data_IF_108855526812
#
_entry.id   IF_108855526812
#
_cell.length_a   1.000
_cell.length_b   1.000
_cell.length_c   1.000
_cell.angle_alpha   90.00
_cell.angle_beta   90.00
_cell.angle_gamma   90.00
#
_symmetry.space_group_name_H-M   'P 1'
#
loop_
_entity.id
_entity.type
_entity.pdbx_description
1 polymer ?
#
# COMPACT_ATOMS: atom_id res chain seq x y z
N UNK A 1 -16.73 9.36 -10.98
CA UNK A 1 -16.00 8.53 -12.08
C UNK A 1 -16.09 7.08 -11.59
N UNK A 2 -16.75 6.26 -11.78
CA UNK A 2 -16.56 4.61 -11.01
C UNK A 2 -15.51 3.90 -11.55
N UNK A 3 -14.26 4.75 -10.47
CA UNK A 3 -12.89 4.04 -10.49
C UNK A 3 -13.77 2.22 -9.82
N UNK A 4 -12.92 1.71 -11.53
CA UNK A 4 -13.31 0.01 -10.72
C UNK A 4 -12.58 -0.74 -9.87
N UNK A 5 -12.65 -1.36 -9.07
CA UNK A 5 -12.30 -2.51 -8.24
C UNK A 5 -11.09 -2.57 -8.89
N UNK A 6 -9.66 -3.04 -8.89
CA UNK A 6 -8.40 -3.27 -9.63
C UNK A 6 -8.60 -4.99 -9.56
N UNK A 7 -8.15 -5.05 -10.60
CA UNK A 7 -8.38 -6.96 -10.85
C UNK A 7 -7.25 -7.48 -9.83
N UNK A 8 -7.49 -8.71 -9.27
CA UNK A 8 -6.91 -9.39 -8.62
C UNK A 8 -5.93 -10.24 -9.50
N UNK A 9 -5.90 -10.45 -10.96
CA UNK A 9 -4.79 -11.00 -11.74
C UNK A 9 -4.35 -10.27 -12.37
N UNK A 10 -3.94 -9.11 -11.79
CA UNK A 10 -2.76 -8.36 -11.89
C UNK A 10 -1.61 -8.27 -12.06
N UNK A 11 -1.95 -8.92 -10.33
CA UNK A 11 -0.89 -9.05 -9.20
C UNK A 11 -0.79 -10.70 -8.91
N UNK A 12 -0.20 -11.41 -9.12
CA UNK A 12 0.34 -12.95 -8.93
C UNK A 12 1.65 -12.95 -8.47
N UNK A 13 1.69 -13.14 -7.44
CA UNK A 13 3.26 -13.40 -6.87
C UNK A 13 3.94 -14.34 -7.24
N UNK A 14 3.84 -15.21 -7.82
CA UNK A 14 4.46 -16.24 -8.19
C UNK A 14 5.59 -15.31 -9.62
N UNK A 15 5.30 -13.97 -10.06
CA UNK A 15 5.07 -13.56 -11.52
C UNK A 15 5.72 -11.93 -11.25
N UNK A 16 5.15 -11.70 -10.06
CA UNK A 16 5.19 -10.09 -9.77
C UNK A 16 6.33 -9.42 -9.70
N UNK A 17 6.58 -8.12 -10.15
CA UNK A 17 8.03 -7.58 -10.37
C UNK A 17 7.28 -6.38 -9.71
N UNK A 18 9.20 -5.81 -8.91
CA UNK A 18 9.02 -4.52 -7.75
C UNK A 18 8.42 -3.51 -9.08
N UNK A 19 9.03 -3.03 -10.50
CA UNK A 19 8.40 -2.93 -11.30
C UNK A 19 6.28 -2.04 -11.68
N UNK A 20 6.30 -4.40 -11.42
CA UNK A 20 4.68 -3.97 -11.47
C UNK A 20 3.76 -3.88 -10.66
N UNK A 21 4.54 -3.85 -8.93
CA UNK A 21 4.04 -3.41 -8.00
C UNK A 21 4.24 -1.66 -8.14
N UNK A 22 4.79 -1.16 -8.51
CA UNK A 22 5.16 0.11 -8.70
C UNK A 22 3.85 0.87 -9.60
N UNK A 23 3.81 0.58 -10.64
CA UNK A 23 3.11 0.45 -11.47
C UNK A 23 1.45 0.67 -11.63
N UNK A 24 1.31 -0.81 -10.52
CA UNK A 24 0.05 -0.73 -10.28
C UNK A 24 -0.36 0.58 -9.20
N UNK A 25 0.02 0.63 -7.92
CA UNK A 25 0.55 1.22 -6.77
C UNK A 25 0.47 2.93 -7.74
N UNK A 26 0.42 3.49 -8.49
CA UNK A 26 1.32 5.12 -9.57
C UNK A 26 -0.54 4.87 -9.99
N UNK A 27 -1.32 3.49 -10.38
CA UNK A 27 -2.08 3.42 -11.32
C UNK A 27 -3.67 4.12 -9.83
N UNK A 28 -3.53 3.06 -9.07
CA UNK A 28 -4.51 2.69 -8.16
C UNK A 28 -4.36 2.92 -6.55
N UNK A 29 -3.26 3.90 -6.38
CA UNK A 29 -2.30 4.36 -5.08
C UNK A 29 -3.28 5.04 -4.23
N UNK A 30 -3.90 6.16 -5.11
CA UNK A 30 -5.02 7.14 -4.31
C UNK A 30 -6.17 6.71 -3.60
N UNK A 31 -6.30 5.30 -4.06
CA UNK A 31 -7.66 4.83 -3.38
C UNK A 31 -7.52 3.74 -2.63
N UNK A 32 -6.19 2.74 -2.97
CA UNK A 32 -6.08 1.09 -2.81
C UNK A 32 -4.56 1.04 -2.45
N UNK A 33 -4.55 0.34 -1.92
CA UNK A 33 -3.32 -0.30 -0.66
C UNK A 33 -3.05 -1.68 -0.72
N UNK A 34 -1.78 -2.03 -0.81
CA UNK A 34 -1.35 -3.51 -1.58
C UNK A 34 -1.10 -4.05 0.19
N UNK A 35 -2.30 -5.36 0.43
CA UNK A 35 -2.08 -6.01 1.40
C UNK A 35 -0.84 -7.44 1.14
N UNK A 36 -0.16 -7.30 1.64
CA UNK A 36 0.98 -8.41 1.89
C UNK A 36 1.31 -9.10 2.42
N UNK A 37 1.39 -10.41 2.50
CA UNK A 37 1.46 -11.53 2.91
C UNK A 37 2.94 -12.16 2.75
N UNK A 38 4.04 -11.85 3.82
CA UNK A 38 5.32 -11.76 3.27
C UNK A 38 5.72 -13.42 3.89
N UNK A 39 6.71 -14.36 3.36
CA UNK A 39 7.27 -15.60 3.76
C UNK A 39 7.67 -15.34 5.45
N UNK A 40 6.97 -15.61 6.51
CA UNK A 40 7.52 -15.52 7.76
C UNK A 40 7.55 -14.47 8.22
N UNK A 41 7.33 -13.36 8.25
CA UNK A 41 7.10 -12.41 8.26
C UNK A 41 5.73 -12.23 8.52
N UNK A 42 5.06 -11.15 9.47
CA UNK A 42 3.64 -10.05 9.79
C UNK A 42 3.22 -9.58 8.52
N UNK A 43 1.95 -9.48 8.24
CA UNK A 43 0.85 -8.83 7.03
C UNK A 43 1.57 -7.34 6.86
N UNK A 44 1.89 -7.04 6.07
CA UNK A 44 2.74 -5.67 5.62
C UNK A 44 1.54 -4.61 4.37
N UNK A 45 1.58 -3.66 4.86
CA UNK A 45 0.50 -2.79 3.98
C UNK A 45 1.30 -1.84 3.36
N UNK A 46 1.17 -1.75 1.50
CA UNK A 46 2.12 -0.91 0.86
C UNK A 46 1.17 0.26 0.22
N UNK A 47 1.24 1.41 -0.26
CA UNK A 47 0.60 2.22 -0.63
C UNK A 47 1.57 3.12 -1.15
N UNK A 48 0.83 3.96 -2.13
CA UNK A 48 1.58 5.39 -2.91
C UNK A 48 0.59 6.44 -2.23
N UNK A 49 1.44 6.65 -1.35
CA UNK A 49 0.75 7.57 -0.53
C UNK A 49 1.47 8.93 -0.78
N UNK A 50 0.65 10.29 -0.65
CA UNK A 50 1.58 11.54 -1.02
C UNK A 50 2.45 11.36 -1.80
N UNK A 51 2.47 10.79 -3.41
CA UNK A 51 3.60 10.87 -3.83
C UNK A 51 4.88 10.43 -3.55
N UNK A 52 4.13 9.33 -2.46
CA UNK A 52 5.59 8.39 -2.03
C UNK A 52 4.99 6.84 -1.95
N UNK A 53 6.26 5.93 -1.88
CA UNK A 53 5.87 4.93 -1.14
C UNK A 53 5.95 4.75 0.23
N UNK A 54 4.93 4.18 0.54
CA UNK A 54 4.76 3.43 2.28
C UNK A 54 4.65 2.34 2.72
N UNK A 55 5.46 2.17 3.34
CA UNK A 55 5.10 0.41 3.86
C UNK A 55 4.97 0.45 5.44
N UNK A 56 3.75 0.21 5.44
CA UNK A 56 3.07 -0.07 7.03
C UNK A 56 3.78 -1.78 7.44
N UNK A 57 4.11 -1.74 8.49
CA UNK A 57 4.34 -2.88 9.31
C UNK A 57 4.49 -2.77 11.06
N UNK A 58 5.01 -4.05 11.79
CA UNK A 58 4.71 -3.89 13.15
C UNK A 58 5.26 -2.67 13.98
N UNK A 59 6.36 -2.46 13.36
CA UNK A 59 6.97 -1.14 13.95
C UNK A 59 6.19 0.76 13.66
N UNK A 60 5.44 0.31 12.75
CA UNK A 60 4.49 1.51 12.24
C UNK A 60 4.87 1.53 10.18
N UNK A 61 5.26 3.12 10.20
CA UNK A 61 5.31 3.22 8.80
C UNK A 61 6.25 3.73 8.22
N UNK A 62 6.82 3.34 7.04
CA UNK A 62 8.35 3.76 6.63
C UNK A 62 8.43 4.02 5.40
N UNK A 63 9.10 5.33 4.35
CA UNK A 63 8.95 5.85 3.56
C UNK A 63 10.16 4.69 2.55
N UNK A 64 9.49 3.70 1.62
CA UNK A 64 10.32 3.02 0.97
C UNK A 64 10.50 3.74 -0.45
N UNK A 65 12.00 3.00 -0.79
CA UNK A 65 12.45 3.63 -2.11
C UNK A 65 12.06 2.67 -3.45
N UNK A 66 11.59 2.46 -4.74
CA UNK A 66 11.32 1.80 -5.59
C UNK A 66 12.26 0.50 -5.61
N UNK A 67 13.51 0.67 -5.26
CA UNK A 67 14.11 -0.71 -5.52
C UNK A 67 13.69 -1.67 -4.55
N UNK A 68 13.37 -0.68 -3.72
CA UNK A 68 12.86 -2.03 -2.26
C UNK A 68 11.45 -2.60 -2.82
N UNK A 69 10.94 -2.56 -3.71
CA UNK A 69 9.59 -3.16 -4.46
C UNK A 69 9.58 -4.29 -5.01
N UNK A 70 11.56 -4.31 -5.46
CA UNK A 70 11.75 -5.81 -5.96
C UNK A 70 12.21 -6.51 -4.57
N UNK A 71 12.30 -6.72 -3.49
CA UNK A 71 12.31 -7.57 -2.16
C UNK A 71 10.76 -7.77 -1.44
N UNK A 72 10.06 -6.83 -1.93
CA UNK A 72 8.76 -6.95 -1.46
C UNK A 72 7.89 -7.83 -2.59
N UNK A 73 8.33 -7.79 -3.73
CA UNK A 73 7.73 -8.87 -4.40
C UNK A 73 8.37 -10.22 -4.50
N UNK A 74 9.75 -10.31 -4.14
CA UNK A 74 10.24 -11.61 -4.19
C UNK A 74 10.02 -12.47 -2.61
N UNK A 75 9.22 -11.64 -1.73
CA UNK A 75 9.53 -12.13 -0.38
C UNK A 75 7.86 -12.28 -0.48
N UNK A 76 6.87 -11.70 -1.06
CA UNK A 76 5.59 -11.73 -1.18
C UNK A 76 4.79 -13.16 -1.17
N UNK A 77 4.10 -13.94 -0.21
CA UNK A 77 3.63 -15.37 -0.52
C UNK A 77 2.20 -14.74 -1.14
N UNK A 78 1.76 -13.62 -0.72
CA UNK A 78 0.27 -13.38 -1.10
C UNK A 78 0.18 -12.07 -1.22
N UNK A 79 -0.25 -11.70 -2.09
CA UNK A 79 -0.91 -9.79 -2.12
C UNK A 79 -2.37 -10.04 -2.43
N UNK A 80 -2.75 -9.15 -1.45
CA UNK A 80 -4.58 -8.34 -1.45
C UNK A 80 -4.72 -7.30 -2.00
N UNK A 81 -5.38 -6.81 -2.53
CA UNK A 81 -5.69 -4.85 -2.46
C UNK A 81 -7.00 -4.63 -1.13
N UNK A 82 -7.02 -3.71 -0.53
CA UNK A 82 -7.98 -3.07 0.08
C UNK A 82 -8.24 -1.54 0.05
N UNK A 83 -9.31 -1.09 0.07
CA UNK A 83 -9.59 -0.08 -0.05
C UNK A 83 -8.78 1.04 1.23
N UNK A 84 -7.64 2.12 0.73
CA UNK A 84 -6.82 2.99 1.80
C UNK A 84 -7.58 3.33 2.74
N UNK A 85 -9.38 3.60 2.78
CA UNK A 85 -10.36 4.19 4.08
C UNK A 85 -9.63 2.49 5.37
N UNK A 86 -9.56 1.42 4.45
CA UNK A 86 -9.90 0.43 5.10
C UNK A 86 -8.43 -0.13 5.45
N UNK A 87 -7.41 0.28 5.38
CA UNK A 87 -5.91 0.39 5.92
C UNK A 87 -5.45 1.16 7.14
N UNK A 88 -4.35 0.97 7.49
CA UNK A 88 -3.77 1.92 8.40
C UNK A 88 -3.06 3.67 7.62
N UNK A 89 -3.36 3.11 6.21
CA UNK A 89 -3.20 4.77 5.68
C UNK A 89 -4.27 5.51 5.64
N UNK A 90 -5.40 4.89 6.37
CA UNK A 90 -6.93 5.68 6.34
C UNK A 90 -6.14 7.60 6.69
N UNK A 91 -6.95 8.41 6.74
CA UNK A 91 -6.68 9.61 6.87
C UNK A 91 -7.80 9.68 7.97
N UNK A 92 -7.55 10.09 9.82
CA UNK A 92 -9.16 10.48 10.14
C UNK A 92 -9.28 11.93 9.82
N UNK A 93 -10.49 11.87 9.00
CA UNK A 93 -11.04 12.76 8.66
C UNK A 93 -11.53 13.75 10.05
N UNK A 94 -11.48 13.24 10.97
CA UNK A 94 -11.55 14.09 12.16
C UNK A 94 -10.41 14.95 13.35
N UNK A 95 -9.16 15.44 12.32
CA UNK A 95 -8.12 15.67 13.29
C UNK A 95 -8.45 17.23 12.25
N UNK A 96 -9.62 18.34 12.30
CA UNK A 96 -9.84 19.25 12.54
C UNK A 96 -9.37 19.90 13.67
N UNK A 97 -8.09 20.64 13.47
CA UNK A 97 -7.44 21.38 14.17
C UNK A 97 -8.93 22.31 15.62
N UNK A 98 -8.79 21.85 16.53
CA UNK A 98 -8.72 22.47 17.42
C UNK A 98 -7.70 23.60 17.89
N UNK A 99 -7.53 24.57 16.52
CA UNK A 99 -7.01 25.53 17.25
C UNK A 99 -7.81 26.93 18.42
N UNK A 100 -7.10 26.44 19.20
CA UNK A 100 -7.17 27.13 20.99
C UNK A 100 -6.90 28.33 20.26
N UNK A 101 -8.34 28.92 20.72
CA UNK A 101 -8.37 30.17 20.48
C UNK A 101 -8.40 30.79 22.21
N UNK A 102 -6.82 31.26 22.23
CA UNK A 102 -6.25 31.70 23.46
C UNK A 102 -5.44 33.22 23.44
#
# INVERSE_FOLDING_TARGET
>A
MSESEPSAEELEPETITGGQLANWLNKHGPDWVLEIEPIGRETEYLGFIDDRFKLHHEGGIDFVALDYLGEVADEARRIEYVHRDDSPFAVDEDEDDDADES
#
